data_IF_846923401910
#
_entry.id   IF_846923401910
#
_cell.length_a   1.000
_cell.length_b   1.000
_cell.length_c   1.000
_cell.angle_alpha   90.00
_cell.angle_beta   90.00
_cell.angle_gamma   90.00
#
_symmetry.space_group_name_H-M   'P 1'
#
loop_
_entity.id
_entity.type
_entity.pdbx_description
1 polymer ?
#
# COMPACT_ATOMS: atom_id res chain seq x y z
N UNK A 1 -13.93 -0.91 -8.22
CA UNK A 1 -13.17 -0.63 -7.60
C UNK A 1 -13.05 0.40 -7.11
N UNK A 2 -12.80 0.85 -5.86
CA UNK A 2 -13.20 2.31 -4.57
C UNK A 2 -12.12 3.38 -5.63
N UNK A 3 -12.48 4.77 -5.42
CA UNK A 3 -11.76 5.80 -6.00
C UNK A 3 -10.33 5.54 -5.04
N UNK A 4 -10.25 5.36 -3.83
CA UNK A 4 -9.20 5.65 -3.14
C UNK A 4 -8.26 4.50 -3.32
N UNK A 5 -8.75 3.19 -4.11
CA UNK A 5 -7.59 2.04 -3.72
C UNK A 5 -7.32 2.29 -5.23
N UNK A 6 -7.81 2.83 -6.62
CA UNK A 6 -7.65 3.32 -8.01
C UNK A 6 -6.20 4.52 -7.35
N UNK A 7 -6.82 5.57 -6.30
CA UNK A 7 -5.11 6.42 -6.36
C UNK A 7 -3.88 5.37 -5.48
N UNK A 8 -4.31 4.56 -4.69
CA UNK A 8 -3.17 3.71 -4.13
C UNK A 8 -2.47 3.56 -5.87
N UNK A 9 -3.09 2.55 -6.36
CA UNK A 9 -2.76 2.05 -7.50
C UNK A 9 -1.71 3.10 -8.58
N UNK A 10 -2.29 4.13 -8.54
CA UNK A 10 -1.72 4.94 -9.53
C UNK A 10 -0.48 5.36 -8.60
N UNK A 11 -0.52 5.80 -7.53
CA UNK A 11 0.92 6.21 -6.48
C UNK A 11 1.84 5.24 -7.04
N UNK A 12 1.32 3.87 -6.20
CA UNK A 12 2.46 2.59 -6.35
C UNK A 12 1.66 1.32 -7.24
N UNK A 13 2.07 1.88 -8.28
CA UNK A 13 1.56 0.42 -9.08
C UNK A 13 2.27 -1.16 -8.85
N UNK A 14 3.49 -1.06 -7.47
CA UNK A 14 3.62 -2.58 -7.58
C UNK A 14 2.73 -2.83 -6.63
N UNK A 15 1.84 -2.36 -5.73
CA UNK A 15 0.92 -2.73 -4.82
C UNK A 15 -0.38 -3.07 -4.92
N UNK A 16 -0.26 -4.64 -4.80
CA UNK A 16 -1.82 -5.34 -5.45
C UNK A 16 -2.94 -4.74 -4.14
N UNK A 17 -3.81 -4.58 -4.61
CA UNK A 17 -4.94 -4.15 -3.62
C UNK A 17 -6.55 -4.79 -4.95
N UNK A 18 -6.15 -5.60 -5.48
CA UNK A 18 -7.22 -6.47 -6.57
C UNK A 18 -8.29 -6.90 -5.05
N UNK A 19 -7.89 -7.74 -3.81
CA UNK A 19 -8.88 -8.92 -3.28
C UNK A 19 -8.77 -7.55 -1.40
N UNK A 20 -8.48 -6.19 -1.88
CA UNK A 20 -8.74 -5.61 -0.62
C UNK A 20 -10.43 -5.07 -0.80
N UNK A 21 -10.87 -5.29 0.92
CA UNK A 21 -12.25 -4.47 0.91
C UNK A 21 -11.62 -3.21 1.50
N UNK A 22 -11.85 -1.89 0.57
CA UNK A 22 -11.78 -0.63 1.60
C UNK A 22 -13.43 -0.15 2.66
N UNK A 23 -12.77 0.17 3.36
CA UNK A 23 -13.77 0.16 4.27
C UNK A 23 -13.96 2.03 5.31
N UNK A 24 -12.70 2.33 4.53
CA UNK A 24 -12.63 4.16 4.76
C UNK A 24 -10.88 4.53 5.42
N UNK A 25 -10.79 5.63 5.33
CA UNK A 25 -9.74 6.12 5.25
C UNK A 25 -9.15 5.90 7.16
N UNK A 26 -9.58 5.17 7.86
CA UNK A 26 -9.16 5.10 9.14
C UNK A 26 -9.21 3.78 9.64
N UNK A 27 -9.95 2.99 8.38
CA UNK A 27 -9.56 1.84 8.52
C UNK A 27 -8.69 0.70 8.12
N UNK A 28 -7.94 0.08 8.72
CA UNK A 28 -6.70 -0.71 8.08
C UNK A 28 -7.31 -1.05 6.88
N UNK A 29 -6.65 -1.63 5.91
CA UNK A 29 -6.79 -2.60 4.74
C UNK A 29 -5.40 -3.65 4.53
N UNK A 30 -5.89 -4.44 3.67
CA UNK A 30 -4.73 -5.52 3.67
C UNK A 30 -4.43 -5.34 2.01
N UNK A 31 -2.98 -4.73 1.69
CA UNK A 31 -2.37 -5.00 0.56
C UNK A 31 -0.92 -5.61 0.21
N UNK A 32 -0.99 -5.80 -1.05
CA UNK A 32 0.04 -6.64 -1.37
C UNK A 32 1.62 -5.64 -1.62
N UNK A 33 2.53 -6.03 -1.59
CA UNK A 33 3.81 -5.59 -2.45
C UNK A 33 3.87 -6.74 -3.15
N UNK A 34 3.88 -6.54 -4.43
CA UNK A 34 4.42 -7.24 -5.76
C UNK A 34 5.77 -7.77 -5.81
N UNK A 35 6.80 -6.43 -5.36
CA UNK A 35 7.91 -6.72 -5.63
C UNK A 35 8.88 -7.51 -4.33
N UNK A 36 8.45 -7.25 -3.19
CA UNK A 36 8.54 -8.39 -2.49
C UNK A 36 7.78 -9.68 -2.03
N UNK A 37 6.57 -10.10 -2.39
CA UNK A 37 5.63 -10.82 -2.65
C UNK A 37 5.15 -10.56 -0.98
N UNK A 38 5.03 -9.77 -0.40
CA UNK A 38 4.19 -9.40 0.96
C UNK A 38 3.09 -8.48 1.06
N UNK A 39 2.52 -9.24 1.84
CA UNK A 39 1.35 -8.84 2.88
C UNK A 39 1.22 -8.52 3.79
N UNK A 40 0.62 -6.91 4.15
CA UNK A 40 0.88 -6.00 5.07
C UNK A 40 -0.67 -5.06 5.33
N UNK A 41 -0.73 -4.82 6.11
CA UNK A 41 -2.16 -3.95 6.93
C UNK A 41 -1.54 -2.55 6.74
N UNK A 42 -2.40 -1.84 6.63
CA UNK A 42 -1.96 -0.19 6.50
C UNK A 42 -3.25 0.75 6.06
N UNK A 43 -3.26 1.75 6.65
CA UNK A 43 -4.37 2.49 5.97
C UNK A 43 -4.29 3.74 5.11
N UNK A 44 -5.30 4.13 4.07
CA UNK A 44 -5.17 4.63 2.63
C UNK A 44 -3.91 5.72 2.92
N UNK A 45 -4.32 6.50 4.36
CA UNK A 45 -3.42 7.99 4.86
C UNK A 45 -2.38 7.65 4.41
N UNK A 46 -1.97 6.32 5.61
CA UNK A 46 -0.40 5.91 5.51
C UNK A 46 0.22 5.40 4.49
N UNK A 47 -0.43 5.10 3.31
CA UNK A 47 0.11 4.94 2.15
C UNK A 47 0.78 5.94 1.16
N UNK A 48 -0.46 7.21 1.42
CA UNK A 48 -0.19 8.14 0.47
C UNK A 48 0.97 8.52 1.17
N UNK A 49 1.11 8.98 2.49
CA UNK A 49 2.17 9.98 3.10
C UNK A 49 3.73 8.77 3.12
N UNK A 50 3.60 7.85 3.08
CA UNK A 50 4.71 7.07 2.75
C UNK A 50 5.50 7.11 0.90
N UNK A 51 6.81 7.06 0.97
CA UNK A 51 7.28 7.47 -0.05
C UNK A 51 6.91 5.86 -0.68
N UNK A 52 7.36 4.97 -0.45
CA UNK A 52 7.22 3.06 -0.75
C UNK A 52 6.08 2.55 -0.56
N UNK A 53 4.68 3.30 -0.33
CA UNK A 53 3.32 2.52 -0.18
C UNK A 53 3.38 1.74 1.11
N UNK A 54 4.00 2.32 2.25
CA UNK A 54 4.11 1.55 3.58
C UNK A 54 4.33 0.47 3.86
N UNK A 55 5.20 -0.42 2.43
CA UNK A 55 6.00 -1.55 2.65
C UNK A 55 6.90 -1.44 3.58
N UNK A 56 6.99 -2.32 4.43
CA UNK A 56 8.14 -2.13 5.11
C UNK A 56 9.17 -2.86 4.46
N UNK A 57 9.27 -3.95 3.97
CA UNK A 57 10.45 -4.02 3.12
C UNK A 57 11.32 -3.25 1.98
N UNK A 58 10.38 -2.37 1.76
CA UNK A 58 10.44 -1.14 -0.02
C UNK A 58 11.49 0.17 1.00
N UNK A 59 10.81 0.22 2.60
CA UNK A 59 11.36 1.39 3.58
C UNK A 59 12.75 1.37 4.11
N UNK A 60 12.44 -0.34 4.00
CA UNK A 60 14.12 -1.15 4.60
C UNK A 60 14.99 -0.91 3.53
N UNK A 61 15.04 -1.38 2.33
CA UNK A 61 15.72 -0.82 1.44
C UNK A 61 15.70 0.61 0.40
N UNK A 62 14.89 1.15 0.89
CA UNK A 62 15.07 3.02 1.17
C UNK A 62 16.12 3.28 2.26
N UNK A 63 16.18 2.72 3.04
CA UNK A 63 17.29 2.92 4.38
C UNK A 63 18.17 2.40 4.12
N UNK A 64 18.65 1.68 3.81
CA UNK A 64 20.07 0.76 3.38
C UNK A 64 20.70 1.85 2.27
N UNK A 65 20.63 2.22 1.45
CA UNK A 65 20.84 3.18 0.52
C UNK A 65 21.25 4.47 0.87
#
# INVERSE_FOLDING_TARGET
MHQQLKDIISLFPHLDVSETEYKGSKEKIEVKCTVHNLKFSTTSVLIKRSQTGACPKCKSELISL
#
